data_IF_520695014024
#
_entry.id   IF_520695014024
#
_cell.length_a   1.000
_cell.length_b   1.000
_cell.length_c   1.000
_cell.angle_alpha   90.00
_cell.angle_beta   90.00
_cell.angle_gamma   90.00
#
_symmetry.space_group_name_H-M   'P 1'
#
loop_
_entity.id
_entity.type
_entity.pdbx_description
1 polymer ?
#
# COMPACT_ATOMS: atom_id res chain seq x y z
N UNK A 1 -48.12 -59.84 50.13
CA UNK A 1 -46.24 -60.10 49.80
C UNK A 1 -46.06 -58.73 50.15
N UNK A 2 -45.68 -58.19 51.38
CA UNK A 2 -44.64 -57.14 51.53
C UNK A 2 -45.72 -55.64 51.10
N UNK A 3 -46.20 -55.42 52.37
CA UNK A 3 -46.00 -54.25 53.20
C UNK A 3 -45.49 -53.14 52.24
N UNK A 4 -46.31 -52.11 52.53
CA UNK A 4 -45.66 -50.48 53.42
C UNK A 4 -44.95 -49.22 52.46
N UNK A 5 -44.72 -48.64 52.04
CA UNK A 5 -45.05 -47.12 52.73
C UNK A 5 -45.14 -45.63 52.32
N UNK A 6 -46.29 -45.17 52.26
CA UNK A 6 -46.46 -44.00 52.33
C UNK A 6 -45.47 -42.63 53.05
N UNK A 7 -45.13 -41.74 52.20
CA UNK A 7 -45.27 -40.62 53.38
C UNK A 7 -45.43 -38.74 52.42
N UNK A 8 -46.14 -38.27 52.13
CA UNK A 8 -46.12 -36.48 52.49
C UNK A 8 -45.23 -36.10 52.03
N UNK A 9 -45.77 -34.72 51.33
CA UNK A 9 -46.04 -33.55 51.27
C UNK A 9 -44.78 -32.83 52.12
N UNK A 10 -44.26 -31.79 50.80
CA UNK A 10 -44.95 -29.92 51.39
C UNK A 10 -44.88 -29.29 50.57
N UNK A 11 -45.95 -28.16 50.66
CA UNK A 11 -45.67 -27.01 49.41
C UNK A 11 -44.04 -25.75 50.06
N UNK A 12 -44.39 -24.95 48.61
CA UNK A 12 -43.75 -23.46 48.93
C UNK A 12 -43.94 -22.67 47.70
N UNK A 13 -44.60 -21.71 48.23
CA UNK A 13 -44.94 -20.29 47.12
C UNK A 13 -43.76 -19.53 46.54
N UNK A 14 -44.40 -19.07 45.45
CA UNK A 14 -43.96 -17.68 45.06
C UNK A 14 -42.55 -17.29 44.22
N UNK A 15 -42.28 -16.78 43.77
CA UNK A 15 -42.10 -15.33 43.20
C UNK A 15 -41.95 -15.14 41.36
N UNK A 16 -42.78 -14.56 40.77
CA UNK A 16 -43.07 -13.75 40.00
C UNK A 16 -41.95 -12.20 39.57
N UNK A 17 -41.17 -11.99 39.07
CA UNK A 17 -40.85 -10.48 38.33
C UNK A 17 -39.67 -10.69 37.54
N UNK A 18 -39.62 -9.87 36.07
CA UNK A 18 -39.30 -10.07 34.90
C UNK A 18 -38.17 -10.67 34.47
N UNK A 19 -38.04 -10.94 33.35
CA UNK A 19 -36.93 -10.58 32.45
C UNK A 19 -36.75 -9.74 32.43
N UNK A 20 -35.65 -8.46 32.41
CA UNK A 20 -35.54 -7.36 31.89
C UNK A 20 -34.61 -7.56 30.69
N UNK A 21 -35.88 -7.42 29.46
CA UNK A 21 -35.40 -7.40 28.26
C UNK A 21 -33.98 -6.01 28.40
N UNK A 22 -33.08 -6.86 28.56
CA UNK A 22 -31.82 -5.58 27.65
C UNK A 22 -32.00 -5.23 26.50
N UNK A 23 -32.31 -4.44 25.85
CA UNK A 23 -32.01 -4.06 24.33
C UNK A 23 -30.62 -4.22 24.57
N UNK A 24 -29.93 -4.82 24.23
CA UNK A 24 -28.66 -4.79 23.70
C UNK A 24 -28.18 -4.24 22.44
N UNK A 25 -28.55 -2.97 22.34
CA UNK A 25 -28.35 -2.36 20.73
C UNK A 25 -26.44 -3.08 20.64
N UNK A 26 -26.26 -4.27 20.38
CA UNK A 26 -25.33 -4.46 19.91
C UNK A 26 -24.85 -4.26 19.11
N UNK A 27 -23.92 -3.49 18.93
CA UNK A 27 -23.03 -3.61 17.26
C UNK A 27 -22.70 -4.65 16.93
N UNK A 28 -22.96 -5.24 15.87
CA UNK A 28 -23.32 -6.74 15.71
C UNK A 28 -22.41 -7.49 15.53
N UNK A 29 -21.47 -7.08 15.53
CA UNK A 29 -19.44 -7.42 15.19
C UNK A 29 -18.60 -7.02 16.18
N UNK A 30 -19.03 -7.39 17.66
CA UNK A 30 -18.13 -6.91 18.20
C UNK A 30 -17.02 -8.37 18.80
N UNK A 31 -17.38 -9.23 17.65
CA UNK A 31 -16.83 -10.76 18.37
C UNK A 31 -15.56 -10.60 17.31
N UNK A 32 -14.67 -11.52 17.80
CA UNK A 32 -13.13 -12.21 17.45
C UNK A 32 -12.68 -13.34 16.44
N UNK A 33 -13.91 -13.94 16.58
CA UNK A 33 -13.74 -15.11 16.23
C UNK A 33 -14.02 -15.19 14.11
N UNK A 34 -13.41 -16.10 14.04
CA UNK A 34 -12.91 -16.12 13.09
C UNK A 34 -11.46 -15.12 12.41
N UNK A 35 -11.08 -14.38 12.74
CA UNK A 35 -9.91 -13.40 12.63
C UNK A 35 -8.40 -14.15 12.44
N UNK A 36 -8.27 -13.89 11.75
CA UNK A 36 -6.56 -14.46 11.45
C UNK A 36 -5.57 -13.27 11.52
N UNK A 37 -4.56 -14.01 12.20
CA UNK A 37 -2.81 -12.96 12.22
C UNK A 37 -2.26 -12.79 11.21
N UNK A 38 -2.30 -11.67 10.55
CA UNK A 38 -1.12 -11.48 9.66
C UNK A 38 -0.07 -10.62 10.06
N UNK A 39 0.54 -11.06 10.62
CA UNK A 39 1.83 -10.53 11.40
C UNK A 39 1.61 -10.00 12.86
N UNK A 40 2.90 -9.65 13.50
CA UNK A 40 2.89 -9.45 15.15
C UNK A 40 1.47 -7.96 14.72
N UNK A 41 0.74 -8.16 16.09
CA UNK A 41 -0.14 -7.27 16.14
C UNK A 41 -1.22 -6.73 15.26
N UNK A 42 -1.20 -7.41 14.24
CA UNK A 42 -2.78 -7.02 13.34
C UNK A 42 -3.51 -8.68 12.77
N UNK A 43 -4.90 -8.58 13.31
CA UNK A 43 -5.67 -9.65 12.80
C UNK A 43 -6.53 -8.79 11.97
N UNK A 44 -7.07 -9.62 10.62
CA UNK A 44 -7.71 -9.72 10.06
C UNK A 44 -9.29 -10.29 9.78
N UNK A 45 -10.28 -10.17 9.22
CA UNK A 45 -11.83 -11.18 9.20
C UNK A 45 -12.21 -10.32 7.65
N UNK A 46 -12.49 -11.03 6.80
CA UNK A 46 -13.13 -10.81 5.98
C UNK A 46 -14.72 -10.58 6.38
N UNK A 47 -15.48 -10.30 5.50
CA UNK A 47 -16.75 -9.74 6.63
C UNK A 47 -18.07 -9.51 4.87
N UNK A 48 -19.29 -10.01 5.00
CA UNK A 48 -19.79 -10.31 3.91
C UNK A 48 -20.54 -9.11 4.14
N UNK A 49 -21.01 -8.32 2.72
CA UNK A 49 -21.79 -7.20 2.36
C UNK A 49 -22.95 -7.14 3.49
N UNK A 50 -23.41 -8.31 3.82
CA UNK A 50 -24.90 -7.88 5.19
C UNK A 50 -23.97 -7.59 6.38
N UNK A 51 -22.93 -8.51 6.72
CA UNK A 51 -22.25 -7.66 7.94
C UNK A 51 -21.94 -6.48 7.97
N UNK A 52 -21.41 -6.19 6.75
CA UNK A 52 -20.69 -4.79 6.59
C UNK A 52 -22.01 -3.61 7.02
N UNK A 53 -23.43 -4.25 6.68
CA UNK A 53 -24.04 -3.04 6.51
C UNK A 53 -25.11 -3.01 7.44
N UNK A 54 -25.16 -4.03 8.27
CA UNK A 54 -25.68 -4.46 9.61
C UNK A 54 -24.58 -3.64 10.95
N UNK A 55 -23.27 -2.92 10.58
CA UNK A 55 -22.67 -2.24 11.16
C UNK A 55 -23.67 -0.88 11.79
N UNK A 56 -23.91 -0.07 13.06
CA UNK A 56 -24.43 0.67 13.09
C UNK A 56 -23.70 1.88 12.59
N UNK A 57 -24.52 3.02 12.05
CA UNK A 57 -23.95 3.91 11.22
C UNK A 57 -23.30 3.67 10.12
N UNK A 58 -22.90 2.73 10.02
CA UNK A 58 -22.56 2.73 8.15
C UNK A 58 -23.39 2.76 7.11
N UNK A 59 -24.35 2.63 7.02
CA UNK A 59 -25.34 3.15 5.73
C UNK A 59 -25.47 4.69 5.86
N UNK A 60 -25.53 4.93 7.12
CA UNK A 60 -25.13 6.88 7.24
C UNK A 60 -23.97 7.33 6.63
N UNK A 61 -23.21 6.80 7.20
CA UNK A 61 -21.57 6.98 6.67
C UNK A 61 -21.28 6.74 5.50
N UNK A 62 -21.69 5.74 4.59
CA UNK A 62 -21.75 5.48 3.28
C UNK A 62 -22.49 6.43 2.54
N UNK A 63 -23.32 6.97 2.92
CA UNK A 63 -24.82 7.68 2.22
C UNK A 63 -24.14 8.94 2.47
N UNK A 64 -23.34 9.76 3.41
CA UNK A 64 -22.34 10.78 3.39
C UNK A 64 -21.11 10.87 2.25
N UNK A 65 -20.87 9.38 2.42
CA UNK A 65 -19.41 9.24 1.26
C UNK A 65 -20.02 9.43 0.11
N UNK A 66 -21.05 8.96 -0.60
CA UNK A 66 -21.60 9.08 -1.97
C UNK A 66 -22.62 10.45 -1.95
N UNK A 67 -22.22 11.20 -1.23
CA UNK A 67 -22.46 12.46 -1.20
C UNK A 67 -21.41 13.30 -2.27
N UNK A 68 -20.50 13.11 -1.34
CA UNK A 68 -18.97 13.37 -2.19
C UNK A 68 -18.56 12.79 -3.50
N UNK A 69 -19.03 11.21 -3.28
CA UNK A 69 -18.58 10.41 -4.48
C UNK A 69 -19.86 9.83 -5.51
N UNK A 70 -20.62 10.41 -5.68
CA UNK A 70 -21.91 9.86 -6.33
C UNK A 70 -21.88 8.32 -7.14
N UNK A 71 -21.19 8.04 -7.91
CA UNK A 71 -20.63 7.14 -8.87
C UNK A 71 -20.16 5.72 -7.99
N UNK A 72 -20.22 6.23 -6.90
CA UNK A 72 -19.03 5.36 -6.28
C UNK A 72 -20.65 4.20 -5.70
N UNK A 73 -21.37 4.52 -5.59
CA UNK A 73 -23.07 4.04 -5.04
C UNK A 73 -23.55 2.35 -5.87
N UNK A 74 -22.74 2.61 -6.75
CA UNK A 74 -22.96 1.05 -8.11
C UNK A 74 -21.46 0.37 -7.84
N UNK A 75 -21.14 0.68 -7.13
CA UNK A 75 -19.70 -0.51 -6.63
C UNK A 75 -19.55 -1.61 -6.06
N UNK A 76 -19.27 -2.36 -6.44
CA UNK A 76 -18.93 -3.35 -5.29
C UNK A 76 -18.08 -3.30 -3.72
N UNK A 77 -19.39 -3.61 -3.34
CA UNK A 77 -18.87 -3.34 -1.58
C UNK A 77 -17.96 -4.88 -1.28
N UNK A 78 -16.82 -4.75 -0.43
CA UNK A 78 -15.57 -5.27 0.01
C UNK A 78 -15.35 -4.97 1.51
N UNK A 79 -15.04 -5.67 2.14
CA UNK A 79 -14.23 -5.46 3.25
C UNK A 79 -13.91 -6.52 4.52
N UNK A 80 -13.58 -5.88 5.68
CA UNK A 80 -13.21 -6.52 6.89
C UNK A 80 -13.25 -6.07 7.91
N UNK A 81 -12.89 -6.75 9.39
CA UNK A 81 -12.71 -6.17 10.40
C UNK A 81 -11.04 -6.46 10.98
N UNK A 82 -10.80 -5.22 11.01
CA UNK A 82 -9.57 -4.92 11.05
C UNK A 82 -9.02 -4.95 12.73
N UNK A 83 -8.00 -5.87 13.79
CA UNK A 83 -7.40 -5.17 14.78
C UNK A 83 -6.50 -5.16 14.70
N UNK A 84 -5.59 -4.03 15.18
CA UNK A 84 -3.90 -3.38 15.49
C UNK A 84 -3.85 -2.74 16.09
N UNK A 85 -3.01 -3.03 16.88
CA UNK A 85 -1.53 -2.32 18.14
C UNK A 85 -0.80 -1.55 17.01
N UNK A 86 -1.34 -0.24 17.22
CA UNK A 86 -0.40 0.78 16.69
C UNK A 86 -0.14 2.03 18.17
N UNK A 87 1.37 1.91 18.24
CA UNK A 87 1.57 2.78 19.48
C UNK A 87 1.31 2.35 20.63
N UNK A 88 0.90 1.34 20.90
CA UNK A 88 0.29 0.95 22.44
C UNK A 88 -1.42 1.31 22.23
N UNK A 89 -1.67 1.49 21.37
CA UNK A 89 -3.54 1.68 21.36
C UNK A 89 -3.88 0.56 20.27
N UNK A 90 -5.02 -0.10 21.02
CA UNK A 90 -5.65 -1.21 19.54
C UNK A 90 -6.40 -0.09 19.14
N UNK A 91 -6.64 -0.43 17.94
CA UNK A 91 -7.64 0.23 16.86
C UNK A 91 -7.97 -0.90 16.63
N UNK A 92 -9.38 -0.97 16.51
CA UNK A 92 -10.93 -2.04 15.91
C UNK A 92 -11.83 -0.83 15.29
N UNK A 93 -11.22 -1.66 13.71
CA UNK A 93 -12.07 -0.46 12.76
C UNK A 93 -12.45 -1.44 11.92
N UNK A 94 -13.40 -1.21 10.82
CA UNK A 94 -13.79 -1.58 9.28
C UNK A 94 -13.15 -1.05 8.41
N UNK A 95 -12.23 -1.77 7.71
CA UNK A 95 -11.71 -1.52 6.17
C UNK A 95 -12.73 -1.85 5.42
N UNK A 96 -13.43 -0.88 4.44
CA UNK A 96 -13.70 -0.94 3.36
C UNK A 96 -13.54 -1.02 2.28
N UNK A 97 -13.65 -1.35 1.24
CA UNK A 97 -13.40 -1.26 -0.42
C UNK A 97 -14.65 -1.19 -1.09
N UNK A 98 -14.86 -0.09 -2.06
CA UNK A 98 -15.72 0.02 -2.85
C UNK A 98 -15.07 -0.22 -4.37
N UNK A 99 -15.26 -0.70 -5.25
CA UNK A 99 -14.58 -1.21 -6.65
C UNK A 99 -15.50 -1.47 -7.62
N UNK A 100 -14.77 -0.93 -8.71
CA UNK A 100 -14.82 -0.81 -10.04
C UNK A 100 -13.92 -1.33 -10.33
N UNK A 101 -13.76 -1.76 -12.13
CA UNK A 101 -13.27 -2.03 -12.74
C UNK A 101 -12.06 -1.20 -13.03
N UNK A 102 -12.26 0.04 -12.69
CA UNK A 102 -11.41 1.29 -13.27
C UNK A 102 -10.91 1.72 -11.89
N UNK A 103 -11.62 1.78 -10.78
CA UNK A 103 -10.83 2.77 -9.47
C UNK A 103 -11.29 1.94 -8.05
N UNK A 104 -10.68 1.65 -7.61
CA UNK A 104 -10.79 1.76 -5.94
C UNK A 104 -10.63 2.84 -4.77
N UNK A 105 -11.77 2.89 -3.60
CA UNK A 105 -11.92 3.33 -2.90
C UNK A 105 -11.28 2.90 -1.30
N UNK A 106 -10.27 2.77 -0.45
CA UNK A 106 -9.82 2.08 0.80
C UNK A 106 -10.78 3.36 1.90
N UNK A 107 -11.59 2.77 2.17
CA UNK A 107 -12.11 3.39 3.52
C UNK A 107 -11.83 2.92 4.80
N UNK A 108 -11.77 3.77 5.98
CA UNK A 108 -11.06 3.28 7.08
C UNK A 108 -12.86 3.73 7.99
N UNK A 109 -13.68 2.90 8.57
CA UNK A 109 -15.01 3.05 9.47
C UNK A 109 -14.82 2.68 10.69
N UNK A 110 -14.81 4.17 11.57
CA UNK A 110 -14.17 3.49 13.44
C UNK A 110 -15.90 3.57 13.96
N UNK A 111 -15.62 2.36 14.59
CA UNK A 111 -17.15 1.70 14.83
C UNK A 111 -17.59 2.39 16.16
N UNK A 112 -16.70 3.41 16.82
CA UNK A 112 -17.20 3.85 17.77
C UNK A 112 -17.83 5.19 17.49
N UNK A 113 -17.22 6.16 16.65
CA UNK A 113 -17.85 7.61 16.24
C UNK A 113 -18.73 7.08 15.03
N UNK A 114 -18.43 6.06 14.50
CA UNK A 114 -19.57 5.59 13.60
C UNK A 114 -19.46 6.22 12.17
N UNK A 115 -18.23 6.89 11.49
CA UNK A 115 -18.05 7.74 10.90
C UNK A 115 -16.56 7.22 9.87
N UNK A 116 -16.63 7.37 8.72
CA UNK A 116 -15.53 7.61 7.73
C UNK A 116 -14.35 7.90 8.23
N UNK A 117 -13.23 7.41 8.69
CA UNK A 117 -12.24 8.58 9.19
C UNK A 117 -10.82 8.80 8.13
N UNK A 118 -10.95 7.84 7.30
CA UNK A 118 -9.99 7.57 6.48
C UNK A 118 -10.23 7.24 5.25
N UNK A 119 -10.14 7.94 4.11
CA UNK A 119 -10.23 7.88 2.62
C UNK A 119 -8.58 7.67 1.90
N UNK A 120 -8.88 6.46 0.82
CA UNK A 120 -7.79 6.97 -0.38
C UNK A 120 -8.58 6.23 -0.88
N UNK A 121 -7.80 6.41 -2.59
CA UNK A 121 -8.43 6.27 -4.38
C UNK A 121 -7.44 5.60 -4.67
N UNK A 122 -7.53 4.58 -5.36
CA UNK A 122 -6.52 3.95 -6.75
C UNK A 122 -7.60 3.85 -7.69
N UNK A 123 -6.61 4.52 -8.53
CA UNK A 123 -7.49 4.74 -10.28
C UNK A 123 -6.24 3.89 -10.84
N UNK A 124 -7.20 3.08 -11.59
CA UNK A 124 -6.07 2.19 -12.90
C UNK A 124 -6.27 2.30 -14.09
N UNK A 125 -5.32 1.77 -14.70
CA UNK A 125 -5.31 1.86 -16.53
C UNK A 125 -5.22 3.55 -17.02
N UNK A 126 -4.66 4.24 -16.08
CA UNK A 126 -4.30 5.87 -16.70
C UNK A 126 -3.28 6.00 -17.74
N UNK A 127 -3.83 6.71 -19.38
CA UNK A 127 -3.08 6.40 -20.51
C UNK A 127 -1.65 7.58 -20.13
N UNK A 128 -0.80 7.32 -20.67
CA UNK A 128 0.32 7.74 -20.23
C UNK A 128 0.02 9.60 -21.11
N UNK A 129 -1.00 9.95 -21.89
CA UNK A 129 -1.27 11.08 -21.89
C UNK A 129 -2.07 12.16 -21.02
N UNK A 130 -2.92 11.33 -20.43
CA UNK A 130 -3.32 12.20 -18.98
C UNK A 130 -2.60 12.43 -17.83
N UNK A 131 -1.24 11.54 -17.75
CA UNK A 131 -0.21 11.71 -16.52
C UNK A 131 0.22 13.49 -16.62
N UNK A 132 0.35 14.11 -15.30
CA UNK A 132 1.06 15.71 -15.18
C UNK A 132 1.96 15.82 -15.83
N UNK A 133 2.53 16.87 -16.51
CA UNK A 133 3.48 17.29 -16.85
C UNK A 133 4.59 16.94 -16.04
N UNK A 134 4.43 16.86 -15.01
CA UNK A 134 5.75 16.47 -13.78
C UNK A 134 6.38 14.87 -14.04
N UNK A 135 5.44 14.13 -13.86
CA UNK A 135 5.39 13.03 -14.22
C UNK A 135 5.98 12.32 -15.48
N UNK A 136 5.35 13.31 -16.42
CA UNK A 136 5.96 12.93 -17.87
C UNK A 136 7.35 13.70 -18.57
N UNK A 137 7.61 14.80 -17.77
CA UNK A 137 8.75 15.36 -17.84
C UNK A 137 9.80 14.51 -16.97
N UNK A 138 9.71 13.74 -15.68
CA UNK A 138 10.50 12.80 -15.50
C UNK A 138 10.92 11.98 -15.92
N UNK A 139 9.91 11.03 -16.83
CA UNK A 139 9.49 10.04 -17.71
C UNK A 139 10.42 10.15 -18.92
N UNK A 140 10.43 11.69 -19.54
CA UNK A 140 11.49 11.89 -20.43
C UNK A 140 12.92 11.80 -20.04
N UNK A 141 13.30 12.05 -18.88
CA UNK A 141 14.50 12.13 -18.61
C UNK A 141 15.07 10.86 -18.51
N UNK A 142 14.13 9.61 -18.05
CA UNK A 142 15.09 8.25 -17.46
C UNK A 142 14.82 7.63 -19.26
N UNK A 143 13.73 8.32 -20.24
CA UNK A 143 13.73 7.86 -21.83
C UNK A 143 15.33 8.61 -22.26
N UNK A 144 15.77 9.26 -21.71
CA UNK A 144 17.11 10.12 -22.66
C UNK A 144 18.31 9.58 -21.85
N UNK A 145 18.17 8.81 -20.85
CA UNK A 145 19.23 7.82 -20.10
C UNK A 145 18.91 6.46 -20.62
N UNK A 146 17.85 6.03 -20.92
CA UNK A 146 17.65 4.92 -21.35
C UNK A 146 16.71 4.80 -22.70
N UNK A 147 17.36 4.86 -24.03
CA UNK A 147 16.31 4.99 -24.92
C UNK A 147 15.43 3.98 -25.46
N UNK A 148 16.20 2.53 -24.98
CA UNK A 148 15.65 1.09 -24.87
C UNK A 148 14.24 1.11 -23.89
N UNK A 149 14.09 1.99 -22.75
CA UNK A 149 12.65 2.16 -22.20
C UNK A 149 12.08 3.12 -23.07
N UNK A 150 12.42 3.30 -23.94
CA UNK A 150 11.03 4.48 -24.44
C UNK A 150 10.25 3.08 -25.40
N UNK A 151 10.76 2.23 -25.97
CA UNK A 151 10.50 1.39 -26.48
C UNK A 151 9.54 0.43 -25.78
N UNK A 152 9.52 0.40 -24.76
CA UNK A 152 8.55 -0.50 -24.32
C UNK A 152 6.80 0.47 -23.65
N UNK A 153 6.20 -0.53 -23.89
CA UNK A 153 4.66 -0.37 -23.72
C UNK A 153 4.25 -0.23 -22.01
N UNK A 154 3.44 0.71 -22.03
CA UNK A 154 2.91 0.69 -20.80
C UNK A 154 1.82 -0.53 -20.32
N UNK A 155 1.82 -1.07 -19.42
CA UNK A 155 0.88 -2.47 -19.39
C UNK A 155 0.19 -2.51 -18.01
N UNK A 156 0.53 -1.50 -17.14
CA UNK A 156 0.28 -1.30 -16.04
C UNK A 156 0.31 0.64 -15.29
N UNK A 157 -0.76 1.05 -15.03
CA UNK A 157 -0.49 2.73 -14.73
C UNK A 157 -1.43 2.57 -13.48
N UNK A 158 -1.09 3.06 -12.14
CA UNK A 158 -1.85 3.32 -11.04
C UNK A 158 -1.37 4.74 -10.67
N UNK A 159 -2.98 5.47 -10.34
CA UNK A 159 -2.43 6.78 -9.04
C UNK A 159 -3.29 6.68 -8.08
N UNK A 160 -2.07 6.31 -7.17
CA UNK A 160 -2.51 6.07 -5.41
C UNK A 160 -2.79 8.24 -4.91
N UNK A 161 -3.93 8.44 -4.48
CA UNK A 161 -4.06 9.24 -3.88
C UNK A 161 -4.34 8.84 -2.51
N UNK A 162 -3.63 9.39 -1.87
CA UNK A 162 -3.97 9.21 0.03
C UNK A 162 -4.36 10.10 0.60
N UNK A 163 -5.51 9.99 1.14
CA UNK A 163 -6.44 10.77 2.17
C UNK A 163 -6.78 12.09 1.17
N UNK A 164 -7.76 11.67 0.30
CA UNK A 164 -8.34 12.89 -0.86
C UNK A 164 -8.32 13.74 -0.31
N UNK A 165 -8.36 14.48 0.79
CA UNK A 165 -8.24 16.06 1.23
C UNK A 165 -7.29 16.81 1.00
N UNK A 166 -5.85 15.76 1.41
CA UNK A 166 -5.03 16.28 1.72
C UNK A 166 -4.39 16.30 -0.14
N UNK A 167 -4.45 15.34 -1.18
CA UNK A 167 -4.28 15.51 -2.26
C UNK A 167 -3.04 14.99 -2.72
N UNK A 168 -2.20 14.17 -1.69
CA UNK A 168 -0.79 13.79 -1.57
C UNK A 168 -1.16 12.30 -2.96
N UNK A 169 -0.28 12.40 -4.01
CA UNK A 169 -0.36 11.64 -4.84
C UNK A 169 0.50 10.63 -5.49
N UNK A 170 0.63 9.37 -5.17
CA UNK A 170 1.75 8.64 -5.86
C UNK A 170 1.30 7.68 -7.52
N UNK A 171 2.36 7.72 -8.38
CA UNK A 171 1.94 7.60 -9.47
C UNK A 171 2.75 5.98 -9.55
N UNK A 172 2.49 4.75 -10.38
CA UNK A 172 2.87 3.39 -10.02
C UNK A 172 3.18 3.09 -11.38
N UNK A 173 4.06 2.87 -12.55
CA UNK A 173 3.91 3.04 -13.65
C UNK A 173 4.96 2.04 -14.21
N UNK A 174 4.25 0.60 -14.94
CA UNK A 174 4.63 -0.76 -15.56
C UNK A 174 4.64 -0.80 -16.85
N UNK A 175 5.89 -1.01 -17.74
CA UNK A 175 6.13 -0.97 -19.14
C UNK A 175 6.91 -2.63 -19.38
N UNK A 176 6.88 -2.81 -20.33
CA UNK A 176 7.14 -4.31 -21.17
C UNK A 176 7.13 -4.31 -22.39
N UNK A 177 7.73 -4.98 -23.24
CA UNK A 177 8.30 -5.47 -24.16
C UNK A 177 6.52 -5.33 -25.61
N UNK A 178 5.38 -6.22 -24.54
CA UNK A 178 4.26 -6.42 -25.23
C UNK A 178 3.24 -5.50 -24.70
N UNK A 179 3.18 -5.22 -23.53
CA UNK A 179 1.86 -3.77 -23.19
C UNK A 179 1.01 -4.79 -22.16
N UNK A 180 1.59 -6.01 -22.05
CA UNK A 180 0.69 -6.92 -20.77
C UNK A 180 1.26 -8.16 -20.03
N UNK A 181 0.85 -8.34 -19.12
CA UNK A 181 1.47 -9.29 -18.62
C UNK A 181 1.00 -10.23 -19.14
N UNK A 182 1.91 -11.65 -19.53
CA UNK A 182 1.65 -12.59 -19.92
C UNK A 182 2.25 -13.95 -18.87
N UNK A 183 1.10 -14.62 -18.47
CA UNK A 183 1.38 -15.80 -17.22
C UNK A 183 2.46 -16.71 -18.03
N UNK A 184 3.61 -16.95 -17.12
CA UNK A 184 4.63 -18.17 -17.34
C UNK A 184 5.86 -16.79 -18.66
N UNK A 185 5.95 -15.81 -18.75
CA UNK A 185 6.43 -15.32 -19.58
C UNK A 185 7.40 -14.27 -18.95
N UNK A 186 8.31 -14.92 -18.25
CA UNK A 186 9.19 -14.21 -16.83
C UNK A 186 10.53 -13.61 -17.60
N UNK A 187 11.00 -13.92 -19.16
CA UNK A 187 11.99 -13.06 -19.81
C UNK A 187 11.60 -11.51 -20.76
N UNK A 188 10.56 -11.28 -20.27
CA UNK A 188 10.22 -9.93 -21.30
C UNK A 188 10.87 -8.69 -20.85
N UNK A 189 11.45 -8.12 -21.26
CA UNK A 189 11.60 -6.62 -20.58
C UNK A 189 11.13 -5.94 -19.50
N UNK A 190 11.37 -5.30 -18.88
CA UNK A 190 10.31 -4.56 -17.94
C UNK A 190 10.93 -3.58 -17.23
N UNK A 191 10.25 -2.48 -17.29
CA UNK A 191 10.98 -1.41 -16.70
C UNK A 191 9.66 -0.74 -15.42
N UNK A 192 9.96 -0.42 -14.09
CA UNK A 192 8.26 0.15 -13.11
C UNK A 192 9.33 1.33 -12.72
N UNK A 193 8.49 2.22 -12.40
CA UNK A 193 8.59 3.86 -11.80
C UNK A 193 7.74 3.86 -11.11
N UNK A 194 7.88 4.39 -9.71
CA UNK A 194 7.30 5.12 -8.88
C UNK A 194 7.82 6.58 -8.69
N UNK A 195 6.56 7.92 -8.81
CA UNK A 195 6.71 9.03 -8.78
C UNK A 195 5.57 9.74 -7.54
N UNK A 196 5.92 10.25 -6.59
CA UNK A 196 5.69 11.57 -5.97
C UNK A 196 4.59 12.48 -7.52
N UNK A 197 3.85 13.28 -6.49
CA UNK A 197 2.61 14.67 -7.57
C UNK A 197 3.49 15.53 -8.12
N UNK A 198 5.13 15.81 -7.95
CA UNK A 198 5.91 16.70 -7.97
C UNK A 198 6.95 16.09 -9.47
N UNK A 199 6.89 15.01 -9.62
CA UNK A 199 7.64 13.94 -10.36
C UNK A 199 8.64 13.20 -9.79
N UNK A 200 8.98 13.78 -8.62
CA UNK A 200 9.97 12.98 -7.73
C UNK A 200 10.34 11.39 -7.50
N UNK A 201 10.92 10.55 -8.28
CA UNK A 201 11.19 9.50 -8.33
C UNK A 201 11.36 9.10 -7.05
N UNK A 202 10.33 8.03 -6.57
CA UNK A 202 10.35 7.39 -5.21
C UNK A 202 11.06 5.86 -5.52
N UNK A 203 11.07 4.99 -6.79
CA UNK A 203 11.28 3.76 -7.15
C UNK A 203 11.58 3.87 -8.58
N UNK A 204 12.77 3.52 -9.37
CA UNK A 204 12.26 2.44 -9.97
C UNK A 204 13.54 1.31 -10.19
N UNK A 205 12.98 0.54 -10.82
CA UNK A 205 13.91 -0.50 -12.02
C UNK A 205 13.52 -1.27 -13.04
N UNK A 206 14.46 -1.98 -13.49
CA UNK A 206 14.69 -2.36 -15.14
C UNK A 206 15.10 -4.11 -14.44
N UNK A 207 13.92 -4.75 -15.27
CA UNK A 207 14.15 -6.26 -14.43
C UNK A 207 14.12 -6.65 -16.00
N UNK A 208 15.16 -8.01 -16.28
CA UNK A 208 15.28 -8.54 -16.72
C UNK A 208 16.65 -8.47 -18.60
N UNK A 209 16.31 -7.12 -18.64
CA UNK A 209 17.60 -7.35 -19.70
C UNK A 209 18.64 -6.02 -18.82
N UNK A 210 19.97 -5.55 -19.02
CA UNK A 210 20.50 -4.46 -18.92
C UNK A 210 20.21 -3.45 -19.59
N UNK A 211 19.71 -2.55 -18.95
CA UNK A 211 19.15 -0.74 -19.38
C UNK A 211 19.97 0.14 -18.82
N UNK A 212 21.23 -0.19 -19.45
CA UNK A 212 21.85 0.72 -19.15
C UNK A 212 21.58 2.07 -19.04
N UNK A 213 21.45 2.90 -17.70
CA UNK A 213 21.51 4.12 -18.26
C UNK A 213 22.74 4.77 -18.71
N UNK A 214 22.29 5.22 -19.98
CA UNK A 214 23.88 5.82 -20.96
C UNK A 214 23.66 7.13 -20.72
N UNK A 215 24.74 8.00 -21.30
CA UNK A 215 25.17 9.19 -20.87
C UNK A 215 25.34 9.71 -19.76
N UNK A 216 25.72 8.72 -18.33
CA UNK A 216 25.57 9.36 -16.92
C UNK A 216 27.49 9.74 -16.91
N UNK A 217 27.34 11.22 -16.89
CA UNK A 217 29.08 11.29 -15.96
C UNK A 217 29.52 10.59 -15.03
N UNK A 218 30.71 10.55 -15.48
CA UNK A 218 31.49 9.52 -14.41
C UNK A 218 32.70 8.07 -14.78
N UNK A 219 33.73 7.50 -14.59
CA UNK A 219 34.64 6.56 -15.09
C UNK A 219 33.98 5.26 -13.85
N UNK A 220 33.40 5.88 -12.77
CA UNK A 220 33.59 4.38 -11.54
C UNK A 220 31.72 4.51 -11.15
N UNK A 221 30.61 3.48 -10.84
CA UNK A 221 29.77 2.90 -10.44
C UNK A 221 28.86 4.43 -9.40
N UNK A 222 29.45 4.65 -8.46
CA UNK A 222 29.91 5.89 -7.39
C UNK A 222 29.41 7.10 -8.52
N UNK A 223 29.89 7.64 -9.35
CA UNK A 223 30.57 8.75 -9.84
C UNK A 223 28.80 8.66 -10.99
N UNK A 224 28.87 7.79 -11.34
CA UNK A 224 27.29 7.36 -12.05
C UNK A 224 26.17 7.88 -11.54
N UNK A 225 26.41 6.75 -10.47
CA UNK A 225 25.05 6.71 -8.83
C UNK A 225 24.37 8.29 -9.01
N UNK A 226 26.25 9.11 -8.78
CA UNK A 226 25.48 10.64 -7.84
C UNK A 226 25.43 11.71 -9.30
N UNK A 227 25.94 11.18 -10.48
CA UNK A 227 25.08 11.85 -12.06
C UNK A 227 23.20 10.99 -12.01
N UNK A 228 23.11 10.29 -11.51
CA UNK A 228 22.17 10.00 -11.65
C UNK A 228 21.31 10.98 -10.76
N UNK A 229 21.79 10.66 -9.45
CA UNK A 229 20.86 11.40 -8.47
C UNK A 229 20.23 13.37 -9.02
N UNK A 230 22.20 13.57 -9.53
CA UNK A 230 22.09 15.19 -10.07
C UNK A 230 20.77 15.12 -11.29
N UNK A 231 20.69 13.96 -11.87
CA UNK A 231 19.52 14.36 -13.41
C UNK A 231 18.19 14.06 -12.68
N UNK A 232 17.73 13.32 -11.54
CA UNK A 232 16.79 13.23 -11.05
C UNK A 232 15.97 14.15 -10.10
N UNK A 233 17.12 14.86 -9.17
CA UNK A 233 16.65 15.30 -7.97
C UNK A 233 17.22 16.79 -8.13
N UNK A 234 18.09 17.23 -9.37
CA UNK A 234 18.70 18.42 -9.28
C UNK A 234 19.73 18.66 -8.25
N UNK A 235 19.37 20.29 -7.87
CA UNK A 235 20.12 20.71 -6.60
C UNK A 235 20.26 19.82 -5.23
N UNK A 236 18.80 19.41 -4.79
CA UNK A 236 18.81 18.40 -3.17
C UNK A 236 20.08 16.67 -4.13
N UNK A 237 20.32 16.72 -5.51
CA UNK A 237 21.29 15.74 -4.94
C UNK A 237 22.69 15.87 -4.15
N UNK A 238 22.87 17.24 -4.14
CA UNK A 238 24.19 17.82 -2.79
C UNK A 238 23.60 17.21 -1.50
N UNK A 239 22.40 17.24 -1.21
CA UNK A 239 22.65 16.66 -0.12
C UNK A 239 22.56 15.30 0.40
N UNK A 240 23.15 14.27 -0.73
CA UNK A 240 23.24 13.14 -0.52
C UNK A 240 24.22 13.03 -0.39
N UNK A 241 25.11 12.06 0.50
CA UNK A 241 26.98 11.53 0.29
C UNK A 241 26.46 9.82 0.86
N UNK A 242 27.54 9.04 -0.18
CA UNK A 242 27.80 8.21 -0.45
C UNK A 242 28.44 7.48 1.15
N UNK A 243 27.17 6.55 1.75
CA UNK A 243 27.49 6.25 3.43
C UNK A 243 28.26 4.71 3.27
N UNK A 244 27.85 3.66 2.13
CA UNK A 244 28.67 2.48 1.66
C UNK A 244 27.80 1.87 0.64
N UNK A 245 29.12 1.12 -0.41
CA UNK A 245 28.70 0.91 -1.57
C UNK A 245 29.37 -0.88 -0.64
N UNK A 246 28.18 -1.61 -0.93
CA UNK A 246 28.27 -3.51 -1.12
C UNK A 246 27.98 -3.88 -2.73
N UNK A 247 28.96 -4.90 -2.61
CA UNK A 247 29.02 -5.58 -3.73
C UNK A 247 29.26 -7.31 -3.55
N UNK A 248 27.82 -8.01 -4.33
CA UNK A 248 28.02 -9.21 -3.77
C UNK A 248 28.73 -9.67 -5.10
N UNK A 249 29.46 -11.03 -4.41
CA UNK A 249 30.13 -11.57 -5.73
C UNK A 249 29.85 -12.52 -6.89
N UNK A 250 28.90 -13.12 -6.25
CA UNK A 250 28.15 -13.97 -7.24
C UNK A 250 26.41 -14.02 -7.21
N UNK A 251 25.87 -13.65 -7.97
CA UNK A 251 26.15 -12.74 -9.43
C UNK A 251 26.88 -11.41 -8.82
N UNK A 252 27.75 -11.20 -9.43
CA UNK A 252 27.82 -10.00 -9.13
C UNK A 252 27.09 -8.51 -9.35
N UNK A 253 26.23 -8.10 -8.39
CA UNK A 253 25.41 -7.14 -7.98
C UNK A 253 25.88 -6.58 -6.71
N UNK A 254 25.16 -5.43 -6.70
CA UNK A 254 25.24 -4.65 -5.40
C UNK A 254 24.38 -3.01 -4.95
N UNK A 255 24.50 -2.11 -4.03
CA UNK A 255 24.12 -0.98 -4.28
C UNK A 255 24.84 0.21 -3.40
N UNK A 256 24.84 1.17 -3.56
CA UNK A 256 25.03 2.37 -3.34
C UNK A 256 24.21 2.77 -2.19
N UNK A 257 24.61 3.02 -1.13
CA UNK A 257 23.43 3.84 -0.17
C UNK A 257 24.11 5.48 0.01
N UNK A 258 22.93 6.19 -0.62
CA UNK A 258 23.18 7.52 0.00
C UNK A 258 22.27 7.67 1.29
N UNK A 259 22.56 8.61 2.01
CA UNK A 259 22.11 9.21 3.27
C UNK A 259 22.25 10.75 3.00
N UNK A 260 20.85 11.26 3.34
CA UNK A 260 21.17 12.83 2.99
C UNK A 260 21.52 13.42 4.48
N UNK A 261 22.24 14.47 4.39
CA UNK A 261 22.38 14.74 5.06
C UNK A 261 21.75 15.81 6.60
N UNK A 262 20.09 15.75 5.82
CA UNK A 262 18.88 16.32 6.80
C UNK A 262 18.47 14.91 7.42
N UNK A 263 17.88 15.05 8.22
CA UNK A 263 16.88 13.99 9.04
C UNK A 263 15.24 13.89 8.98
N UNK A 264 14.84 14.99 8.01
CA UNK A 264 14.07 15.12 7.17
C UNK A 264 13.75 14.47 5.97
N UNK A 265 14.53 13.90 5.34
CA UNK A 265 14.93 12.81 4.46
C UNK A 265 14.98 11.37 4.18
N UNK A 266 14.63 10.77 3.63
CA UNK A 266 15.20 9.33 3.48
C UNK A 266 16.11 9.02 2.53
N UNK A 267 17.08 8.12 2.84
CA UNK A 267 17.90 7.42 2.27
C UNK A 267 17.76 6.86 1.09
N UNK A 268 18.67 6.95 -0.06
CA UNK A 268 18.05 6.12 -1.31
C UNK A 268 19.02 5.40 -1.70
N UNK A 269 18.88 4.21 -1.98
CA UNK A 269 19.47 3.16 -2.49
C UNK A 269 19.91 2.71 -4.15
N UNK A 270 21.17 3.17 -4.56
CA UNK A 270 20.87 2.80 -6.15
C UNK A 270 21.64 1.63 -6.24
N UNK A 271 20.83 0.69 -6.95
CA UNK A 271 21.50 -0.19 -8.02
C UNK A 271 21.97 -0.44 -9.10
N UNK A 272 23.08 -1.75 -8.87
CA UNK A 272 24.17 -2.00 -10.20
C UNK A 272 24.18 -3.11 -10.05
N UNK A 273 24.02 -3.96 -11.82
CA UNK A 273 24.00 -5.54 -12.32
C UNK A 273 25.43 -5.72 -11.89
N UNK A 274 25.71 -7.17 -12.90
CA UNK A 274 27.14 -7.93 -12.74
C UNK A 274 28.44 -6.84 -14.14
N UNK A 275 27.83 -6.04 -14.55
CA UNK A 275 28.48 -4.68 -15.18
C UNK A 275 29.09 -3.89 -14.48
N UNK A 276 28.46 -3.56 -13.49
CA UNK A 276 28.19 -2.07 -12.64
C UNK A 276 27.53 -1.16 -13.24
N UNK A 277 26.52 -1.80 -14.21
CA UNK A 277 24.84 -1.08 -14.71
C UNK A 277 24.80 -0.33 -13.97
N UNK A 278 23.57 1.01 -13.77
CA UNK A 278 22.61 1.04 -12.51
C UNK A 278 21.36 0.79 -13.33
N UNK A 279 20.64 0.01 -12.57
CA UNK A 279 19.53 -0.69 -13.05
C UNK A 279 18.39 -0.02 -12.14
N UNK A 280 18.81 0.34 -11.23
CA UNK A 280 17.26 0.66 -10.10
C UNK A 280 17.70 2.15 -9.31
N UNK A 281 16.78 2.85 -8.61
CA UNK A 281 16.63 3.60 -7.43
C UNK A 281 15.72 3.07 -6.90
N UNK A 282 15.77 3.24 -5.16
CA UNK A 282 14.74 3.24 -4.40
C UNK A 282 14.84 4.23 -2.67
N UNK A 283 14.29 4.68 -2.87
CA UNK A 283 13.96 5.32 -1.45
C UNK A 283 13.35 4.69 -0.68
N UNK A 284 14.42 5.06 0.76
CA UNK A 284 14.19 3.66 1.94
C UNK A 284 13.87 4.42 3.35
N UNK A 285 13.76 3.88 4.24
CA UNK A 285 14.15 4.55 6.05
C UNK A 285 15.33 3.82 6.03
N UNK A 286 15.57 4.77 7.19
CA UNK A 286 16.94 4.24 8.02
C UNK A 286 16.82 2.83 8.63
N UNK A 287 15.58 2.50 9.14
CA UNK A 287 15.73 1.62 10.08
C UNK A 287 15.60 0.34 8.92
N UNK A 288 14.96 0.33 7.63
CA UNK A 288 15.20 -0.67 6.89
C UNK A 288 16.50 -1.02 6.43
N UNK A 289 17.36 -0.17 6.31
CA UNK A 289 18.95 -0.21 6.38
C UNK A 289 19.72 -0.64 7.43
N UNK A 290 18.84 -0.36 8.56
CA UNK A 290 19.94 -0.66 9.43
C UNK A 290 19.53 -2.70 9.76
N UNK A 291 18.15 -2.83 9.26
CA UNK A 291 17.88 -4.51 9.80
C UNK A 291 18.24 -5.11 8.32
N UNK A 292 18.43 -4.44 7.33
CA UNK A 292 19.27 -4.88 6.22
C UNK A 292 21.32 -4.94 6.24
N UNK A 293 21.36 -4.63 7.33
CA UNK A 293 22.91 -4.76 7.60
C UNK A 293 24.08 -3.70 6.69
N UNK A 294 23.02 -2.25 6.14
CA UNK A 294 23.36 -1.91 5.15
C UNK A 294 24.05 -0.10 5.72
N UNK A 295 23.60 0.01 6.87
CA UNK A 295 24.39 0.59 8.23
C UNK A 295 25.68 0.68 8.80
#
# INVERSE_FOLDING_TARGET
>A
MKKVVTAFLTASLLATTPVLAAEQESNPIQQEEGMIEHGEDYWFRDLTVDEIMAQKGMKLALESFYDQFPRTKTYEIGGGKVRRVENGKEINEIALSLRSEEEIFGLTFDIKTEKITECSQRVFNIPESELPKTVRATLDKIYSLSPEAKNLKLYASEIWTFNIKEKEQEYDLGFNENGEIIEGEYNNKEFNIKLDETGKVTYFKFENIPLPLGNLEGNTKEEKAQALLKQLYGEEASEYKIKKVTVYEEPRKGFIVFMPTSSEKYPIVVRFNNKYELNGLEVTTRDFLEFAGLL
#
